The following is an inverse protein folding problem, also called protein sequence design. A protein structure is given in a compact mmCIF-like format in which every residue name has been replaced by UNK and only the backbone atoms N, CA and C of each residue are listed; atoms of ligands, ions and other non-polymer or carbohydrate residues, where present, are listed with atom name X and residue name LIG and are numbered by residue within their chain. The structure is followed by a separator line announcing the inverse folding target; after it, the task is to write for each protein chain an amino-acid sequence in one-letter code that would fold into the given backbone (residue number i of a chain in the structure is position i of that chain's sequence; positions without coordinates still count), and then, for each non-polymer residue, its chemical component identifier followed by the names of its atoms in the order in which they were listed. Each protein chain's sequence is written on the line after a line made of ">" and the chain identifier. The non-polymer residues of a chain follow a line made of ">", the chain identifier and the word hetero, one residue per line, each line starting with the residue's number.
data_IF_855012089681
#
_entry.id   IF_855012089681
#
_cell.length_a   1.000
_cell.length_b   1.000
_cell.length_c   1.000
_cell.angle_alpha   90.00
_cell.angle_beta   90.00
_cell.angle_gamma   90.00
#
_symmetry.space_group_name_H-M   'P 1'
#
loop_
_entity.id
_entity.type
_entity.pdbx_description
1 polymer ?
#
# COMPACT_ATOMS: atom_id res chain seq x y z
N UNK A 1 20.68 18.91 21.04
CA UNK A 1 20.50 17.75 20.21
C UNK A 1 19.00 17.52 20.49
N UNK A 2 18.00 17.70 19.54
CA UNK A 2 16.52 17.40 19.53
C UNK A 2 16.40 15.16 18.95
N UNK A 3 16.08 14.91 19.58
CA UNK A 3 16.47 13.21 19.43
C UNK A 3 15.06 13.02 18.18
N UNK A 4 15.55 11.91 17.52
CA UNK A 4 14.31 11.29 16.31
C UNK A 4 12.94 11.74 16.62
N UNK A 5 12.94 11.31 17.97
CA UNK A 5 10.92 11.07 18.45
C UNK A 5 11.01 13.04 18.64
N UNK A 6 11.38 13.72 19.22
CA UNK A 6 11.32 15.01 19.51
C UNK A 6 11.10 16.03 17.74
N UNK A 7 11.44 15.18 17.24
CA UNK A 7 11.67 16.14 15.41
C UNK A 7 10.20 15.69 14.79
N UNK A 8 9.78 14.36 14.89
CA UNK A 8 8.91 13.61 14.89
C UNK A 8 7.56 13.88 15.24
N UNK A 9 7.73 14.69 16.60
CA UNK A 9 6.35 14.95 17.85
C UNK A 9 6.23 16.33 17.21
N UNK A 10 7.50 17.36 16.90
CA UNK A 10 7.16 18.30 15.96
C UNK A 10 6.85 18.97 14.52
N UNK A 11 6.97 17.35 13.84
CA UNK A 11 6.25 17.37 12.76
C UNK A 11 4.42 17.20 12.41
N UNK A 12 4.45 16.03 13.98
CA UNK A 12 2.65 15.66 13.86
C UNK A 12 2.69 16.61 14.54
N UNK A 13 2.72 17.61 15.04
CA UNK A 13 1.88 19.56 15.53
C UNK A 13 2.04 20.15 14.58
N UNK A 14 3.28 20.55 13.42
CA UNK A 14 2.74 21.14 12.71
C UNK A 14 1.88 20.82 11.67
N UNK A 15 1.63 19.27 11.45
CA UNK A 15 0.42 18.09 10.71
C UNK A 15 -0.94 18.82 11.08
N UNK A 16 -1.00 18.59 12.62
CA UNK A 16 -2.47 18.73 13.18
C UNK A 16 -2.78 20.31 13.23
N UNK A 17 -1.67 21.89 13.07
CA UNK A 17 -2.10 22.85 12.84
C UNK A 17 -2.73 22.86 11.90
N UNK A 18 -1.78 22.34 10.53
CA UNK A 18 -2.19 22.66 9.17
C UNK A 18 -4.05 22.03 9.04
N UNK A 19 -4.41 20.94 9.73
CA UNK A 19 -5.64 20.29 10.32
C UNK A 19 -6.86 21.35 10.51
N UNK A 20 -6.78 22.12 11.06
CA UNK A 20 -7.74 23.43 11.38
C UNK A 20 -8.03 24.37 10.51
N UNK A 21 -7.28 23.97 9.91
CA UNK A 21 -7.34 24.97 8.20
C UNK A 21 -8.64 24.45 7.83
N UNK A 22 -8.35 23.34 7.81
CA UNK A 22 -9.59 22.11 6.64
C UNK A 22 -9.92 22.57 5.83
N UNK A 23 -8.62 23.46 4.56
CA UNK A 23 -8.93 23.39 3.49
C UNK A 23 -8.01 22.19 2.73
N UNK A 24 -8.11 22.06 1.61
CA UNK A 24 -7.43 21.03 0.69
C UNK A 24 -5.75 21.30 1.05
N UNK A 25 -5.56 22.64 0.72
CA UNK A 25 -4.19 22.89 0.43
C UNK A 25 -3.77 22.58 1.93
N UNK A 26 -4.12 22.86 2.63
CA UNK A 26 -3.62 22.80 4.75
C UNK A 26 -3.78 21.33 4.79
N UNK A 27 -4.64 20.16 4.30
CA UNK A 27 -4.46 19.11 4.41
C UNK A 27 -3.58 18.37 3.88
N UNK A 28 -3.14 18.32 2.73
CA UNK A 28 -2.43 18.06 1.99
C UNK A 28 -0.96 18.49 2.56
N UNK A 29 -0.76 19.72 2.93
CA UNK A 29 0.49 20.09 3.87
C UNK A 29 0.81 18.86 5.15
N UNK A 30 -0.54 18.87 6.04
CA UNK A 30 -0.67 17.94 7.10
C UNK A 30 -0.03 16.54 6.62
N UNK A 31 -0.48 15.77 5.15
CA UNK A 31 0.03 14.69 4.57
C UNK A 31 1.90 15.29 4.71
N UNK A 32 2.09 16.14 4.18
CA UNK A 32 3.72 16.07 4.03
C UNK A 32 4.63 16.42 5.37
N UNK A 33 3.94 16.78 6.15
CA UNK A 33 4.26 16.92 7.79
C UNK A 33 4.26 15.46 8.44
N UNK A 34 2.86 14.35 8.04
CA UNK A 34 3.35 13.77 8.47
C UNK A 34 3.58 12.34 7.87
N UNK A 35 4.02 12.38 6.90
CA UNK A 35 5.14 11.71 6.13
C UNK A 35 6.65 11.72 6.79
N UNK A 36 6.60 13.34 6.60
CA UNK A 36 8.34 13.67 7.35
C UNK A 36 8.33 12.92 9.12
N UNK A 37 7.25 13.14 9.73
CA UNK A 37 7.47 12.15 11.24
C UNK A 37 7.26 11.15 10.99
N UNK A 38 6.84 10.29 9.99
CA UNK A 38 7.48 8.82 10.02
C UNK A 38 8.64 8.23 9.54
N UNK A 39 9.73 9.16 8.99
CA UNK A 39 11.34 9.42 8.95
C UNK A 39 11.83 9.11 10.15
N UNK A 40 11.44 9.88 10.82
CA UNK A 40 11.68 9.66 12.27
C UNK A 40 11.26 9.08 13.01
N UNK A 41 10.11 8.84 13.16
CA UNK A 41 9.33 7.34 14.00
C UNK A 41 8.59 6.48 12.99
N UNK A 42 9.45 5.18 12.28
CA UNK A 42 9.03 4.36 10.96
C UNK A 42 8.12 3.13 11.73
N UNK A 43 8.38 3.41 12.87
CA UNK A 43 7.81 2.21 13.75
C UNK A 43 6.63 2.50 14.51
N UNK A 44 6.05 3.94 14.63
CA UNK A 44 5.17 4.51 15.16
C UNK A 44 3.89 4.24 14.43
N UNK A 45 2.74 3.10 15.04
CA UNK A 45 1.95 2.73 14.17
C UNK A 45 0.19 3.61 14.49
N UNK A 46 0.36 4.19 15.21
CA UNK A 46 -0.53 5.35 15.50
C UNK A 46 -0.72 6.74 14.51
N UNK A 47 0.90 6.54 14.77
CA UNK A 47 1.48 7.82 13.17
C UNK A 47 0.96 7.56 11.93
N UNK A 48 0.89 5.85 11.91
CA UNK A 48 0.75 5.79 10.27
C UNK A 48 -0.71 6.03 10.26
N UNK A 49 -1.34 4.78 11.62
CA UNK A 49 -2.95 5.21 11.30
C UNK A 49 -3.52 6.74 10.77
N UNK A 50 -3.22 7.73 12.34
CA UNK A 50 -3.31 9.11 11.71
C UNK A 50 -3.22 9.38 10.61
N UNK A 51 -1.78 9.01 9.62
CA UNK A 51 -1.47 9.75 8.20
C UNK A 51 -2.35 9.31 7.61
N UNK A 52 -2.99 7.86 7.78
CA UNK A 52 -4.00 7.19 6.98
C UNK A 52 -5.16 8.00 6.86
N UNK A 53 -6.16 8.24 7.83
CA UNK A 53 -6.81 9.17 8.18
C UNK A 53 -7.17 10.42 7.35
N UNK A 54 -6.15 11.09 7.77
CA UNK A 54 -6.11 12.40 7.35
C UNK A 54 -5.90 12.42 5.65
N UNK A 55 -4.84 11.66 5.30
CA UNK A 55 -4.87 11.08 3.86
C UNK A 55 -6.15 10.67 2.79
N UNK A 56 -6.76 9.86 3.65
CA UNK A 56 -8.05 9.93 3.35
C UNK A 56 -9.07 11.04 3.26
N UNK A 57 -9.08 12.03 4.07
CA UNK A 57 -9.53 13.22 3.65
C UNK A 57 -9.25 13.52 2.94
N UNK A 58 -8.18 14.38 2.27
CA UNK A 58 -7.50 15.10 1.48
C UNK A 58 -8.20 14.44 -0.31
N UNK A 59 -8.12 12.92 -0.16
CA UNK A 59 -7.99 12.29 -1.07
C UNK A 59 -10.25 12.53 -1.33
N UNK A 60 -10.79 12.38 -0.75
CA UNK A 60 -12.32 12.41 -0.72
C UNK A 60 -12.42 14.01 -0.93
N UNK A 61 -12.22 15.38 -0.71
CA UNK A 61 -12.08 16.24 -0.62
C UNK A 61 -11.65 16.54 -2.09
N UNK A 62 -10.26 16.21 -2.72
CA UNK A 62 -10.06 16.18 -3.75
C UNK A 62 -10.61 15.52 -4.80
N UNK A 63 -11.54 14.75 -4.69
CA UNK A 63 -12.12 13.73 -5.87
C UNK A 63 -11.09 13.37 -6.40
N UNK A 64 -9.73 12.98 -5.76
CA UNK A 64 -8.44 12.49 -6.02
C UNK A 64 -8.36 10.88 -6.10
N UNK A 65 -9.45 10.47 -5.07
CA UNK A 65 -9.85 8.79 -5.51
C UNK A 65 -10.70 8.75 -6.81
N UNK A 66 -9.83 8.45 -7.81
CA UNK A 66 -10.67 7.91 -9.13
C UNK A 66 -11.35 6.85 -9.07
N UNK A 67 -12.33 6.49 -9.46
CA UNK A 67 -12.87 5.14 -9.67
C UNK A 67 -12.32 3.81 -10.32
N UNK A 68 -11.22 3.90 -10.59
CA UNK A 68 -10.37 3.36 -11.32
C UNK A 68 -9.29 2.96 -10.28
N UNK A 69 -8.71 3.65 -8.98
CA UNK A 69 -7.52 3.54 -8.16
C UNK A 69 -8.93 2.82 -7.14
N UNK A 70 -10.06 2.61 -6.91
CA UNK A 70 -11.13 2.07 -6.23
C UNK A 70 -11.08 0.64 -7.13
N UNK A 71 -11.35 0.57 -8.34
CA UNK A 71 -11.17 -0.87 -8.71
C UNK A 71 -10.26 -1.71 -9.13
N UNK A 72 -9.00 -0.65 -9.18
CA UNK A 72 -7.88 -1.95 -8.71
C UNK A 72 -7.77 -2.24 -7.69
N UNK A 73 -7.91 -1.37 -6.59
CA UNK A 73 -7.86 -1.94 -4.99
C UNK A 73 -8.62 -3.23 -4.88
N UNK A 74 -10.19 -2.95 -5.35
CA UNK A 74 -11.01 -4.22 -5.44
C UNK A 74 -10.66 -5.29 -6.35
N UNK A 75 -9.75 -5.15 -7.17
CA UNK A 75 -9.13 -6.48 -8.20
C UNK A 75 -8.37 -7.32 -7.09
N UNK A 76 -6.80 -6.24 -6.12
CA UNK A 76 -5.97 -6.93 -5.15
C UNK A 76 -6.78 -7.50 -4.35
N UNK A 77 -7.54 -7.11 -3.67
CA UNK A 77 -8.53 -7.72 -2.63
C UNK A 77 -9.16 -8.92 -2.64
N UNK A 78 -10.12 -8.59 -4.00
CA UNK A 78 -10.70 -10.41 -4.54
C UNK A 78 -9.49 -11.00 -5.31
N UNK A 79 -8.39 -11.30 -5.45
CA UNK A 79 -6.76 -11.62 -5.38
C UNK A 79 -6.78 -12.47 -4.66
N UNK A 80 -6.71 -11.61 -3.14
CA UNK A 80 -5.79 -12.07 -1.79
C UNK A 80 -6.82 -12.81 -1.36
N UNK A 81 -8.10 -12.14 -1.47
CA UNK A 81 -9.24 -13.19 -0.59
C UNK A 81 -9.42 -14.58 -1.26
N UNK A 82 -9.39 -14.62 -2.75
CA UNK A 82 -9.56 -16.03 -3.71
C UNK A 82 -8.00 -17.02 -2.96
N UNK A 83 -7.13 -16.51 -3.21
CA UNK A 83 -5.66 -17.23 -2.54
C UNK A 83 -5.54 -17.55 -1.38
N UNK A 84 -6.26 -16.78 -0.17
CA UNK A 84 -6.77 -17.43 1.28
C UNK A 84 -7.56 -18.53 0.94
N UNK A 85 -8.93 -18.56 0.30
CA UNK A 85 -9.99 -19.40 -0.03
C UNK A 85 -9.38 -20.55 -0.98
N UNK A 86 -8.54 -20.49 -1.71
CA UNK A 86 -7.98 -21.84 -2.27
C UNK A 86 -8.65 -21.67 -4.00
N UNK A 87 -9.97 -20.40 -3.98
CA UNK A 87 -10.13 -20.72 -5.60
C UNK A 87 -9.26 -20.23 -6.71
N UNK A 88 -8.30 -21.78 -6.88
CA UNK A 88 -7.22 -21.03 -8.39
C UNK A 88 -7.88 -20.73 -9.40
N UNK A 89 -9.04 -21.08 -9.40
CA UNK A 89 -9.78 -21.04 -11.26
C UNK A 89 -9.88 -19.45 -11.27
N UNK A 90 -10.64 -19.07 -10.20
CA UNK A 90 -10.53 -17.95 -10.52
C UNK A 90 -9.73 -16.75 -10.02
N UNK A 91 -8.34 -17.20 -9.20
CA UNK A 91 -7.69 -16.31 -9.07
C UNK A 91 -7.02 -16.04 -10.29
N UNK A 92 -7.11 -17.25 -11.15
CA UNK A 92 -6.13 -17.32 -12.48
C UNK A 92 -6.84 -16.20 -13.53
N UNK A 93 -8.58 -16.39 -13.07
CA UNK A 93 -9.16 -15.88 -14.17
C UNK A 93 -9.04 -14.03 -13.93
N UNK A 94 -8.27 -13.70 -12.63
CA UNK A 94 -7.81 -12.54 -12.39
C UNK A 94 -6.67 -11.46 -13.07
N UNK A 95 -6.27 -12.58 -14.09
CA UNK A 95 -4.71 -11.99 -14.70
C UNK A 95 -4.99 -12.18 -16.18
N UNK A 96 -4.16 -10.98 -17.01
CA UNK A 96 -4.26 -10.66 -18.22
C UNK A 96 -3.74 -12.04 -18.97
N UNK A 97 -3.98 -12.12 -20.23
CA UNK A 97 -3.28 -13.57 -21.14
C UNK A 97 -1.97 -13.37 -21.56
N UNK A 98 -1.54 -11.80 -21.51
CA UNK A 98 -0.23 -11.58 -21.69
C UNK A 98 0.71 -11.39 -20.15
N UNK A 99 0.06 -11.48 -19.41
CA UNK A 99 1.00 -11.12 -17.91
C UNK A 99 2.27 -11.72 -17.34
N UNK A 100 3.28 -10.57 -17.14
CA UNK A 100 4.37 -10.94 -16.88
C UNK A 100 4.33 -10.76 -14.86
N UNK A 101 5.57 -11.67 -14.54
CA UNK A 101 6.37 -11.18 -13.38
C UNK A 101 7.56 -11.55 -13.41
N UNK A 102 8.33 -11.11 -14.23
CA UNK A 102 9.52 -11.11 -14.25
C UNK A 102 10.32 -10.80 -12.83
N UNK A 103 11.63 -11.62 -12.36
CA UNK A 103 12.12 -11.08 -11.31
C UNK A 103 11.49 -10.89 -9.63
N UNK A 104 10.35 -11.71 -10.26
CA UNK A 104 9.67 -11.74 -9.21
C UNK A 104 9.73 -13.26 -7.98
N UNK A 105 9.96 -12.74 -6.76
CA UNK A 105 10.41 -13.62 -5.45
C UNK A 105 8.92 -14.98 -4.96
N UNK A 106 8.29 -14.85 -5.85
CA UNK A 106 7.38 -16.14 -5.94
C UNK A 106 6.92 -16.46 -6.74
N UNK A 107 7.86 -16.45 -8.46
CA UNK A 107 8.36 -16.71 -9.29
C UNK A 107 8.06 -16.14 -10.58
N UNK A 108 8.68 -16.51 -12.04
CA UNK A 108 8.39 -15.98 -12.79
C UNK A 108 7.66 -16.35 -13.57
N UNK A 109 6.83 -16.99 -13.41
CA UNK A 109 5.63 -17.43 -14.40
C UNK A 109 4.20 -17.41 -13.58
N UNK A 110 2.81 -17.27 -14.19
CA UNK A 110 1.65 -17.02 -13.68
C UNK A 110 1.26 -18.50 -12.41
N UNK A 111 1.97 -19.33 -13.05
CA UNK A 111 1.56 -20.73 -12.10
C UNK A 111 2.11 -20.74 -10.63
N UNK A 112 3.76 -20.49 -11.28
CA UNK A 112 4.96 -20.60 -10.28
C UNK A 112 4.69 -19.72 -9.21
N UNK A 113 4.23 -18.29 -9.50
CA UNK A 113 3.76 -17.69 -8.70
C UNK A 113 2.92 -17.50 -7.78
N UNK A 114 1.75 -17.68 -8.42
CA UNK A 114 0.61 -18.51 -7.37
C UNK A 114 0.63 -19.35 -6.53
N UNK A 115 1.11 -20.32 -7.04
CA UNK A 115 1.06 -21.81 -6.35
C UNK A 115 2.37 -21.36 -5.14
N UNK A 116 3.00 -20.06 -5.34
CA UNK A 116 3.93 -20.07 -3.98
C UNK A 116 3.59 -18.64 -3.51
N UNK A 117 3.22 -18.03 -3.84
CA UNK A 117 2.59 -17.06 -3.05
C UNK A 117 1.40 -17.76 -2.08
N UNK A 118 0.35 -18.56 -2.83
CA UNK A 118 -0.39 -19.70 -1.73
C UNK A 118 0.08 -19.85 -0.67
N UNK A 119 1.42 -20.61 -1.15
CA UNK A 119 1.75 -21.58 -0.02
C UNK A 119 2.46 -20.73 1.04
N UNK A 120 2.81 -19.57 0.86
CA UNK A 120 3.75 -18.52 1.71
C UNK A 120 2.47 -17.87 2.56
N UNK A 121 1.59 -17.72 1.71
CA UNK A 121 -0.08 -17.18 2.80
C UNK A 121 -0.37 -18.34 3.86
N UNK A 122 -0.31 -19.79 3.95
CA UNK A 122 -0.28 -20.39 4.66
C UNK A 122 0.37 -21.27 5.48
N UNK A 123 1.69 -20.28 5.70
CA UNK A 123 2.59 -20.29 6.96
C UNK A 123 1.82 -19.76 7.98
N UNK A 124 2.03 -20.43 9.16
CA UNK A 124 1.28 -19.83 10.11
C UNK A 124 1.56 -18.69 10.54
N UNK A 125 2.90 -18.48 10.51
CA UNK A 125 3.48 -17.00 10.87
C UNK A 125 3.57 -15.88 9.65
N UNK A 126 3.35 -15.77 8.47
CA UNK A 126 2.68 -15.01 7.68
C UNK A 126 2.29 -13.90 7.87
N UNK A 127 2.81 -12.79 7.54
CA UNK A 127 1.65 -11.40 7.95
C UNK A 127 1.77 -10.92 6.43
N UNK A 128 0.42 -10.72 5.81
CA UNK A 128 0.25 -10.42 4.90
C UNK A 128 -0.91 -8.88 4.89
N UNK A 129 -0.64 -8.19 4.46
CA UNK A 129 -1.12 -6.61 4.71
C UNK A 129 -1.45 -6.12 3.33
N UNK A 130 -2.89 -5.10 3.38
CA UNK A 130 -3.01 -3.81 2.16
C UNK A 130 -1.77 -2.83 2.41
N UNK A 131 -1.34 -2.78 1.85
CA UNK A 131 -0.69 -1.22 1.94
C UNK A 131 -0.70 -0.45 0.45
N UNK A 132 -0.43 0.89 0.20
CA UNK A 132 -1.38 2.17 -0.81
C UNK A 132 0.31 2.66 -0.91
N UNK A 133 0.90 2.75 -2.10
CA UNK A 133 1.95 3.77 -2.38
C UNK A 133 1.03 5.36 -2.81
N UNK A 134 1.50 6.31 -2.12
CA UNK A 134 1.10 7.34 -3.04
C UNK A 134 2.04 8.18 -3.53
N UNK A 135 1.58 7.95 -5.43
CA UNK A 135 2.68 8.28 -6.34
C UNK A 135 1.80 9.42 -7.42
N UNK A 136 2.30 10.31 -7.65
CA UNK A 136 1.87 11.22 -8.76
C UNK A 136 0.25 11.58 -8.42
N UNK A 137 -0.40 11.72 -7.19
CA UNK A 137 -1.40 12.42 -6.40
C UNK A 137 -2.21 11.05 -6.92
N UNK A 138 -1.71 10.09 -6.96
CA UNK A 138 -3.16 8.67 -7.38
C UNK A 138 -2.60 7.52 -6.12
N UNK A 139 -3.56 6.59 -5.39
CA UNK A 139 -3.47 5.32 -5.07
C UNK A 139 -2.85 4.55 -5.89
N UNK A 140 -1.65 4.12 -4.93
CA UNK A 140 -0.87 3.08 -5.78
C UNK A 140 -1.09 1.67 -4.74
N UNK A 141 -2.21 0.50 -4.79
CA UNK A 141 -2.21 -0.52 -3.88
C UNK A 141 -1.01 -1.29 -3.99
N UNK A 142 -0.95 -1.94 -3.11
CA UNK A 142 0.17 -2.58 -2.90
C UNK A 142 -0.23 -4.03 -1.66
N UNK A 143 0.20 -4.92 -1.95
CA UNK A 143 0.43 -6.23 -0.84
C UNK A 143 1.80 -6.22 -0.43
N UNK A 144 1.69 -6.46 1.52
CA UNK A 144 2.92 -6.42 2.22
C UNK A 144 2.70 -7.96 2.13
N UNK A 145 3.67 -9.07 2.20
CA UNK A 145 3.80 -10.05 3.07
C UNK A 145 5.13 -10.38 3.13
N UNK A 146 4.95 -10.76 4.82
CA UNK A 146 6.61 -10.94 5.55
C UNK A 146 7.86 -9.34 4.80
N UNK A 147 8.78 -9.81 4.54
CA UNK A 147 9.55 -8.60 4.36
C UNK A 147 8.73 -8.45 2.44
N UNK A 148 8.53 -8.37 2.08
CA UNK A 148 8.26 -8.15 0.51
C UNK A 148 7.18 -7.25 0.09
N UNK A 149 7.05 -6.51 -0.66
CA UNK A 149 6.46 -5.48 -1.09
C UNK A 149 5.76 -6.13 -3.04
N UNK A 150 4.42 -6.40 -3.09
CA UNK A 150 4.01 -6.65 -3.82
C UNK A 150 3.78 -5.41 -4.86
N UNK A 151 3.80 -5.12 -6.16
CA UNK A 151 3.00 -4.09 -6.47
C UNK A 151 2.29 -4.70 -7.59
N UNK A 152 1.14 -4.23 -8.29
CA UNK A 152 0.64 -4.74 -9.45
C UNK A 152 0.24 -3.74 -10.79
N UNK A 153 0.33 -4.15 -11.74
CA UNK A 153 0.07 -3.19 -12.38
C UNK A 153 -1.59 -4.18 -13.21
N UNK A 154 -2.45 -2.87 -13.28
CA UNK A 154 -3.53 -3.61 -13.83
C UNK A 154 -3.90 -2.87 -14.82
N UNK A 155 -4.81 -3.59 -15.42
CA UNK A 155 -5.15 -2.81 -17.35
C UNK A 155 -6.42 -3.38 -17.72
N UNK A 156 -7.01 -2.62 -18.11
CA UNK A 156 -8.74 -3.58 -18.47
C UNK A 156 -9.21 -4.23 -17.41
N UNK A 157 -9.04 -4.26 -15.90
CA UNK A 157 -9.50 -4.87 -14.94
C UNK A 157 -8.79 -6.47 -14.84
N UNK A 158 -7.82 -6.50 -15.53
CA UNK A 158 -6.45 -8.15 -15.23
C UNK A 158 -5.41 -7.35 -14.70
N UNK A 159 -4.90 -8.28 -13.65
CA UNK A 159 -3.45 -8.00 -13.16
C UNK A 159 -2.91 -8.18 -14.64
N UNK A 160 -1.91 -7.66 -15.31
CA UNK A 160 -1.43 -7.61 -16.09
C UNK A 160 0.12 -7.79 -15.80
N UNK A 161 0.49 -7.30 -14.40
CA UNK A 161 2.29 -7.50 -14.26
C UNK A 161 2.26 -7.52 -12.90
N UNK A 162 3.26 -8.60 -11.60
CA UNK A 162 3.63 -7.87 -10.72
C UNK A 162 5.06 -7.60 -10.20
N UNK A 163 5.41 -7.23 -9.50
CA UNK A 163 6.86 -7.09 -8.96
C UNK A 163 6.99 -7.61 -7.70
N UNK A 164 7.81 -7.73 -7.59
CA UNK A 164 8.25 -7.77 -5.38
C UNK A 164 9.75 -7.25 -4.70
N UNK A 165 9.29 -6.67 -3.89
CA UNK A 165 10.58 -5.94 -3.90
C UNK A 165 10.65 -5.75 -1.98
N UNK A 166 12.47 -5.97 -1.55
CA UNK A 166 12.13 -6.39 0.02
C UNK A 166 12.02 -4.85 0.39
N UNK A 167 11.64 -4.88 2.04
CA UNK A 167 11.28 -3.81 2.28
C UNK A 167 12.43 -3.12 2.66
N UNK A 168 13.67 -3.54 3.24
CA UNK A 168 15.24 -3.46 3.42
C UNK A 168 15.94 -2.93 1.61
N UNK A 169 15.63 -1.56 1.55
CA UNK A 169 16.73 -1.10 0.58
C UNK A 169 15.22 -0.27 -0.19
N UNK A 170 14.26 -0.85 0.07
CA UNK A 170 12.66 0.14 -0.55
C UNK A 170 12.10 1.67 -0.29
N UNK A 171 12.45 2.43 -0.78
CA UNK A 171 12.02 3.65 -0.97
C UNK A 171 10.79 3.75 -0.47
N UNK A 172 10.05 3.29 1.08
CA UNK A 172 8.73 3.43 1.62
C UNK A 172 8.32 4.75 1.48
N UNK A 173 9.16 6.01 1.87
CA UNK A 173 8.40 7.19 2.37
C UNK A 173 7.24 7.72 1.92
N UNK A 174 6.90 6.89 0.72
CA UNK A 174 5.47 7.06 0.37
C UNK A 174 4.16 5.75 0.48
N UNK A 175 4.78 4.27 1.29
CA UNK A 175 4.33 3.96 1.68
C UNK A 175 3.40 4.36 2.68
N UNK A 176 1.94 3.59 2.95
CA UNK A 176 0.93 4.01 3.78
C UNK A 176 0.37 2.77 3.62
N UNK A 177 0.10 2.32 5.07
CA UNK A 177 -0.11 0.51 5.56
C UNK A 177 -1.66 1.08 5.82
N UNK A 178 -2.78 0.46 4.91
CA UNK A 178 -4.29 0.60 5.48
C UNK A 178 -4.33 -0.64 6.38
N UNK A 179 -4.05 -0.80 8.30
CA UNK A 179 -4.65 -1.44 8.79
C UNK A 179 -6.07 -1.35 8.51
N UNK A 180 -6.48 -2.29 7.61
CA UNK A 180 -7.96 -2.77 7.73
C UNK A 180 -8.58 -4.14 8.94
N UNK A 181 -8.71 -3.57 10.06
CA UNK A 181 -9.61 -3.92 10.69
C UNK A 181 -10.62 -5.08 10.33
#
# INVERSE_FOLDING_TARGET
>A
MKTDKEISEHYIESAERHLIENDIYSIEKAVVHYKRAILFDPKNLELRKRLNEVFYEVCKKNKRIENEDIEKTLIIKSFLDSCKNGNLSYVKSLFSKDFSCEYNYFGETLDSFILNFIKELNHKKTKCEIGYFFIANRFNTCLIINEYILRFNIKENKINFITSQKLEGADISNLIIWVNN
#
